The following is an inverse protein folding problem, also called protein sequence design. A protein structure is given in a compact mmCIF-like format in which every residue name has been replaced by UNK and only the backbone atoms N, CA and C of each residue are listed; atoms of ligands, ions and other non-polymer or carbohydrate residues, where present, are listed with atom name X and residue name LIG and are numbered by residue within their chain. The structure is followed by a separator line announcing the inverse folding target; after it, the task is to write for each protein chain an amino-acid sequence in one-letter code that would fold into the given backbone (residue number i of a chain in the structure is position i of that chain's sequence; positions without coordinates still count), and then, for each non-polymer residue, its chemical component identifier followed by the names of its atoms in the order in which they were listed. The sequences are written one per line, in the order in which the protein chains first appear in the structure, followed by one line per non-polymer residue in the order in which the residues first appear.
data_IF_294240502256
#
_entry.id   IF_294240502256
#
_cell.length_a   1.000
_cell.length_b   1.000
_cell.length_c   1.000
_cell.angle_alpha   90.00
_cell.angle_beta   90.00
_cell.angle_gamma   90.00
#
_symmetry.space_group_name_H-M   'P 1'
#
loop_
_entity.id
_entity.type
_entity.pdbx_description
1 polymer ?
#
# COMPACT_ATOMS: atom_id res chain seq x y z
N UNK A 1 -7.61 36.69 23.40
CA UNK A 1 -6.60 36.33 23.10
C UNK A 1 -6.01 35.65 21.85
N UNK A 2 -5.82 36.31 20.56
CA UNK A 2 -5.37 35.68 19.58
C UNK A 2 -3.92 35.46 19.25
N UNK A 3 -4.03 33.88 19.45
CA UNK A 3 -2.35 33.49 18.92
C UNK A 3 -2.50 33.03 17.56
N UNK A 4 -1.60 33.81 16.97
CA UNK A 4 -1.34 33.67 15.21
C UNK A 4 -0.60 32.39 15.19
N UNK A 5 -1.42 32.14 13.89
CA UNK A 5 -0.94 30.84 12.97
C UNK A 5 0.56 31.15 12.46
N UNK A 6 1.39 29.22 12.83
CA UNK A 6 2.48 29.69 12.77
C UNK A 6 2.57 29.62 11.02
N UNK A 7 2.51 30.53 10.23
CA UNK A 7 3.10 30.94 8.94
C UNK A 7 4.44 30.02 8.68
N UNK A 8 4.93 28.72 8.27
CA UNK A 8 5.61 28.30 7.43
C UNK A 8 5.19 27.18 6.54
N UNK A 9 5.03 27.93 5.20
CA UNK A 9 5.50 26.40 4.58
C UNK A 9 6.32 25.63 4.78
N UNK A 10 5.78 24.57 4.88
CA UNK A 10 6.91 23.42 5.56
C UNK A 10 7.51 23.11 4.13
N UNK A 11 8.69 23.65 3.34
CA UNK A 11 9.51 23.19 2.23
C UNK A 11 9.69 21.80 2.56
N UNK A 12 8.94 21.00 2.71
CA UNK A 12 9.28 19.45 2.75
C UNK A 12 9.91 19.28 1.51
N UNK A 13 10.71 19.31 1.30
CA UNK A 13 11.82 19.14 -0.53
C UNK A 13 11.64 18.08 0.05
N UNK A 14 10.13 17.68 -0.98
CA UNK A 14 9.44 16.38 -1.48
C UNK A 14 10.76 15.85 -2.25
N UNK A 15 11.92 15.05 -1.74
CA UNK A 15 12.46 14.03 -2.40
C UNK A 15 11.67 13.65 -3.44
N UNK A 16 12.01 13.88 -4.62
CA UNK A 16 11.07 13.27 -5.67
C UNK A 16 12.02 12.49 -6.13
N UNK A 17 12.04 11.56 -5.44
CA UNK A 17 12.31 10.03 -6.39
C UNK A 17 11.48 10.22 -7.68
N UNK A 18 12.12 10.30 -8.36
CA UNK A 18 11.93 10.39 -10.10
C UNK A 18 11.67 8.67 -9.51
N UNK A 19 10.58 7.84 -9.19
CA UNK A 19 10.13 6.88 -9.66
C UNK A 19 9.90 6.85 -11.54
N UNK A 20 11.23 6.29 -12.25
CA UNK A 20 11.03 6.45 -13.33
C UNK A 20 10.54 5.02 -13.62
N UNK A 21 9.11 5.24 -13.73
CA UNK A 21 8.12 4.34 -13.93
C UNK A 21 8.11 3.39 -15.58
N UNK A 22 9.21 2.84 -15.78
CA UNK A 22 9.29 1.88 -16.99
C UNK A 22 8.34 1.09 -17.22
N UNK A 23 8.24 1.61 -18.56
CA UNK A 23 6.73 1.55 -19.13
C UNK A 23 6.98 -0.30 -20.08
N UNK A 24 7.91 -0.90 -19.09
CA UNK A 24 8.18 -2.69 -19.08
C UNK A 24 7.57 -3.39 -18.22
N UNK A 25 7.05 -4.89 -18.68
CA UNK A 25 6.68 -5.35 -17.70
C UNK A 25 7.75 -5.88 -16.43
N UNK A 26 7.25 -6.00 -15.29
CA UNK A 26 7.80 -5.95 -13.90
C UNK A 26 8.43 -7.72 -14.21
N UNK A 27 10.05 -6.94 -13.69
CA UNK A 27 11.02 -8.22 -13.72
C UNK A 27 11.14 -9.05 -12.42
N UNK A 28 11.81 -10.35 -12.33
CA UNK A 28 11.59 -11.06 -10.97
C UNK A 28 12.29 -10.35 -10.21
N UNK A 29 13.47 -10.21 -10.68
CA UNK A 29 14.79 -9.16 -9.79
C UNK A 29 13.87 -7.85 -8.72
N UNK A 30 13.43 -7.16 -9.78
CA UNK A 30 12.85 -5.67 -9.48
C UNK A 30 11.65 -6.43 -8.09
N UNK A 31 11.09 -7.48 -8.19
CA UNK A 31 9.94 -8.13 -7.22
C UNK A 31 10.82 -8.55 -5.84
N UNK A 32 11.35 -9.55 -5.83
CA UNK A 32 12.73 -9.93 -4.84
C UNK A 32 13.42 -8.67 -4.40
N UNK A 33 13.61 -7.71 -4.93
CA UNK A 33 14.53 -6.38 -4.17
C UNK A 33 13.39 -5.98 -3.18
N UNK A 34 11.93 -5.66 -3.72
CA UNK A 34 10.92 -4.55 -3.22
C UNK A 34 10.59 -5.71 -1.89
N UNK A 35 10.68 -7.46 -2.11
CA UNK A 35 10.46 -8.09 -1.16
C UNK A 35 10.98 -7.94 -0.22
N UNK A 36 12.67 -7.75 -0.82
CA UNK A 36 13.88 -7.83 0.24
C UNK A 36 13.67 -6.50 1.39
N UNK A 37 12.69 -5.25 0.91
CA UNK A 37 12.91 -3.84 1.23
C UNK A 37 11.60 -3.96 2.81
N UNK A 38 10.61 -5.02 1.78
CA UNK A 38 9.69 -5.14 2.57
C UNK A 38 9.77 -6.11 4.13
N UNK A 39 10.29 -6.51 3.94
CA UNK A 39 11.09 -7.58 5.03
C UNK A 39 12.25 -6.90 5.90
N UNK A 40 12.20 -6.16 5.53
CA UNK A 40 13.53 -5.23 6.56
C UNK A 40 12.72 -4.08 6.55
N UNK A 41 11.34 -3.90 6.49
CA UNK A 41 10.69 -2.56 7.35
C UNK A 41 11.47 -1.60 6.81
N UNK A 42 11.74 -1.76 5.86
CA UNK A 42 12.24 -0.27 4.91
C UNK A 42 11.32 0.47 4.17
N UNK A 43 10.61 -0.30 3.24
CA UNK A 43 9.09 0.14 3.04
C UNK A 43 7.79 0.10 3.75
N UNK A 44 7.04 1.07 4.27
CA UNK A 44 5.39 0.57 5.03
C UNK A 44 4.98 0.02 4.18
N UNK A 45 4.10 -1.25 4.86
CA UNK A 45 3.62 -1.99 4.28
C UNK A 45 2.30 -1.49 4.21
N UNK A 46 1.13 -1.28 3.25
CA UNK A 46 0.32 -1.35 3.79
C UNK A 46 -0.67 -2.01 3.97
N UNK A 47 -0.90 -2.46 5.21
CA UNK A 47 -1.68 -3.95 5.45
C UNK A 47 -1.17 -5.02 6.50
N UNK A 48 -2.25 -5.77 7.15
CA UNK A 48 -1.47 -6.48 7.88
C UNK A 48 -1.04 -8.27 7.13
N UNK A 49 -0.05 -7.80 6.05
CA UNK A 49 0.49 -9.09 5.47
C UNK A 49 2.08 -9.11 6.78
N UNK A 50 2.13 -9.99 7.35
CA UNK A 50 3.25 -10.46 8.00
C UNK A 50 4.38 -10.48 7.15
N UNK A 51 5.47 -9.55 7.21
CA UNK A 51 6.59 -9.25 6.01
C UNK A 51 7.36 -10.81 6.20
N UNK A 52 7.46 -11.65 7.14
CA UNK A 52 7.82 -12.79 7.65
C UNK A 52 7.07 -13.91 6.34
N UNK A 53 6.00 -13.52 6.02
CA UNK A 53 5.67 -14.21 4.73
C UNK A 53 6.00 -14.17 3.41
N UNK A 54 6.52 -12.48 3.05
CA UNK A 54 6.62 -12.16 1.80
C UNK A 54 8.06 -12.88 1.96
N UNK A 55 8.36 -13.16 3.24
CA UNK A 55 10.27 -13.41 3.37
C UNK A 55 10.86 -14.40 3.26
N UNK A 56 9.43 -15.46 3.39
CA UNK A 56 9.57 -16.70 4.02
C UNK A 56 10.00 -18.12 2.42
N UNK A 57 9.92 -17.39 1.78
CA UNK A 57 10.59 -18.09 0.30
C UNK A 57 10.85 -16.96 -0.64
N UNK A 58 11.72 -15.79 -0.66
CA UNK A 58 11.90 -14.66 -1.74
C UNK A 58 11.62 -14.82 -3.10
N UNK A 59 12.20 -16.68 -3.17
CA UNK A 59 12.31 -16.73 -5.20
C UNK A 59 10.76 -17.11 -5.12
N UNK A 60 9.99 -17.67 -4.72
CA UNK A 60 8.73 -18.33 -4.59
C UNK A 60 7.80 -17.13 -5.07
N UNK A 61 7.97 -16.62 -3.72
CA UNK A 61 6.89 -15.50 -4.02
C UNK A 61 7.22 -14.22 -5.11
N UNK A 62 8.80 -14.11 -5.23
CA UNK A 62 9.14 -13.32 -6.43
C UNK A 62 8.18 -13.98 -7.30
N UNK A 63 8.65 -15.12 -8.20
CA UNK A 63 7.63 -15.53 -9.05
C UNK A 63 6.51 -15.72 -9.12
N UNK A 64 5.98 -16.06 -8.49
CA UNK A 64 4.44 -15.75 -8.26
C UNK A 64 3.79 -14.11 -8.70
N UNK A 65 4.39 -13.89 -7.67
CA UNK A 65 3.94 -11.83 -8.06
C UNK A 65 4.66 -11.46 -9.73
N UNK A 66 5.24 -11.99 -9.97
CA UNK A 66 5.84 -11.80 -11.48
C UNK A 66 5.14 -12.06 -12.79
N UNK A 67 4.16 -13.58 -12.26
CA UNK A 67 3.37 -14.17 -13.23
C UNK A 67 2.31 -13.17 -13.07
N UNK A 68 2.15 -13.17 -11.80
CA UNK A 68 0.03 -11.95 -11.37
C UNK A 68 0.74 -10.48 -12.17
N UNK A 69 1.80 -9.97 -12.02
CA UNK A 69 2.00 -8.61 -12.56
C UNK A 69 1.82 -8.70 -14.07
N UNK A 70 2.66 -9.74 -14.44
CA UNK A 70 2.96 -9.78 -15.93
C UNK A 70 1.55 -10.18 -17.01
N UNK A 71 0.38 -10.68 -16.14
CA UNK A 71 -0.87 -11.12 -16.46
C UNK A 71 -2.04 -9.36 -16.27
N UNK A 72 -1.78 -9.14 -15.04
CA UNK A 72 -2.08 -8.03 -15.15
C UNK A 72 -1.44 -6.58 -16.29
N UNK A 73 -0.48 -6.17 -16.34
CA UNK A 73 -0.07 -5.69 -17.60
C UNK A 73 -0.47 -6.36 -18.77
N UNK A 74 -0.03 -7.59 -19.14
CA UNK A 74 -0.90 -7.91 -20.98
C UNK A 74 -2.34 -7.82 -20.87
N UNK A 75 -3.14 -7.72 -19.66
CA UNK A 75 -4.93 -7.98 -19.65
C UNK A 75 -5.10 -6.41 -19.60
N UNK A 76 -4.31 -5.67 -18.73
CA UNK A 76 -4.93 -4.24 -18.41
C UNK A 76 -5.88 -4.24 -17.15
N UNK A 77 -6.22 -5.41 -16.71
CA UNK A 77 -7.07 -5.68 -15.83
C UNK A 77 -6.79 -6.57 -14.55
N UNK A 78 -7.13 -6.04 -13.13
CA UNK A 78 -7.25 -6.20 -11.80
C UNK A 78 -8.10 -6.90 -11.67
N UNK A 79 -8.09 -8.02 -10.50
CA UNK A 79 -8.81 -8.69 -9.94
C UNK A 79 -10.22 -8.38 -9.85
N UNK A 80 -11.44 -8.55 -9.87
CA UNK A 80 -12.49 -8.23 -9.75
C UNK A 80 -12.59 -7.90 -7.92
N UNK A 81 -12.27 -8.98 -7.43
CA UNK A 81 -12.21 -8.87 -6.05
C UNK A 81 -11.84 -7.55 -5.39
N UNK A 82 -10.41 -7.19 -6.14
CA UNK A 82 -9.49 -5.82 -5.54
C UNK A 82 -10.33 -4.61 -5.88
N UNK A 83 -11.47 -4.72 -6.43
CA UNK A 83 -12.26 -3.40 -6.78
C UNK A 83 -13.07 -3.19 -5.60
N UNK A 84 -13.53 -4.55 -4.78
CA UNK A 84 -14.70 -4.46 -3.83
C UNK A 84 -13.80 -4.61 -2.08
N UNK A 85 -14.08 -3.76 -2.03
CA UNK A 85 -13.91 -3.21 -0.45
C UNK A 85 -15.69 -3.20 0.47
N UNK A 86 -14.71 -3.68 1.51
CA UNK A 86 -15.88 -3.58 2.66
C UNK A 86 -15.84 -2.26 3.27
N UNK A 87 -16.96 -1.15 3.46
CA UNK A 87 -16.32 -0.59 4.11
C UNK A 87 -16.85 -0.28 5.81
N UNK A 88 -15.77 -0.04 6.93
CA UNK A 88 -16.19 -0.44 8.33
C UNK A 88 -15.86 0.80 8.69
N UNK A 89 -16.92 1.09 9.58
CA UNK A 89 -16.48 2.52 10.42
C UNK A 89 -15.84 2.02 12.04
N UNK A 90 -14.52 2.88 12.08
CA UNK A 90 -14.05 2.37 13.55
C UNK A 90 -14.66 3.88 14.25
N UNK A 91 -15.37 3.94 15.41
CA UNK A 91 -15.49 5.06 16.57
C UNK A 91 -13.95 5.62 17.19
N UNK A 92 -14.01 6.65 16.82
CA UNK A 92 -13.07 7.72 17.53
C UNK A 92 -13.91 7.50 19.31
N UNK A 93 -12.83 8.30 20.15
CA UNK A 93 -13.41 8.57 21.51
C UNK A 93 -13.67 9.65 20.99
N UNK A 94 -15.04 10.13 21.96
CA UNK A 94 -15.63 11.34 22.21
C UNK A 94 -17.32 11.16 21.80
N UNK A 95 -18.17 12.05 21.37
CA UNK A 95 -19.54 11.95 21.03
C UNK A 95 -20.01 11.15 19.65
N UNK A 96 -20.46 10.30 19.88
CA UNK A 96 -20.70 9.33 19.07
C UNK A 96 -22.08 9.17 17.61
N UNK A 97 -22.38 10.42 18.02
CA UNK A 97 -23.95 10.84 17.27
C UNK A 97 -23.39 11.96 15.88
N UNK A 98 -22.11 12.14 15.49
CA UNK A 98 -21.59 12.91 15.04
C UNK A 98 -20.59 11.81 13.62
N UNK A 99 -21.12 11.84 12.75
CA UNK A 99 -20.61 11.12 11.27
C UNK A 99 -18.73 11.40 11.52
N UNK A 100 -18.09 12.86 12.04
CA UNK A 100 -16.17 12.96 11.92
C UNK A 100 -16.13 11.84 13.58
N UNK A 101 -16.81 11.38 13.97
CA UNK A 101 -16.53 10.86 15.32
C UNK A 101 -15.92 9.39 14.91
N UNK A 102 -16.09 8.65 13.54
CA UNK A 102 -15.80 7.81 12.67
C UNK A 102 -14.29 7.91 11.71
N UNK A 103 -13.57 6.78 11.81
CA UNK A 103 -12.76 6.69 10.96
C UNK A 103 -13.27 5.49 9.79
N UNK A 104 -13.64 5.91 8.46
CA UNK A 104 -13.94 4.75 7.67
C UNK A 104 -12.32 3.79 7.80
N UNK A 105 -12.57 2.77 7.15
CA UNK A 105 -11.91 2.30 6.75
C UNK A 105 -12.12 1.09 5.68
N UNK A 106 -11.33 0.81 4.84
CA UNK A 106 -12.20 -0.06 3.46
C UNK A 106 -11.09 -1.49 3.62
N UNK A 107 -11.61 -2.40 4.06
CA UNK A 107 -11.14 -4.15 3.72
C UNK A 107 -10.94 -4.42 2.45
N UNK A 108 -10.17 -4.64 1.62
CA UNK A 108 -10.44 -5.27 0.46
C UNK A 108 -10.60 -7.21 0.71
N UNK A 109 -11.31 -7.47 0.06
CA UNK A 109 -11.24 -9.29 -0.16
C UNK A 109 -10.30 -9.96 -0.35
N UNK A 110 -9.67 -10.45 0.42
CA UNK A 110 -8.59 -11.48 0.09
C UNK A 110 -9.46 -12.87 -0.39
N UNK A 111 -9.27 -13.05 -1.06
CA UNK A 111 -9.65 -14.79 -1.99
C UNK A 111 -8.33 -15.78 -1.46
N UNK A 112 -8.53 -16.99 -0.51
CA UNK A 112 -7.75 -17.91 -0.71
C UNK A 112 -7.41 -19.16 -1.45
#
# INVERSE_FOLDING_TARGET
MNKPAPLNPTDTEVAHTDISITVTPPTTEEIEMVIRQISNGKEAVPHNIPSEVLASDVEINASMFCVLFKKIWDEEQVPTDWKEGHLIKIPKEGDLSKCESYRGITLNKINP
#
